data_IF_403390731585
#
_entry.id   IF_403390731585
#
_cell.length_a   1.000
_cell.length_b   1.000
_cell.length_c   1.000
_cell.angle_alpha   90.00
_cell.angle_beta   90.00
_cell.angle_gamma   90.00
#
_symmetry.space_group_name_H-M   'P 1'
#
loop_
_entity.id
_entity.type
_entity.pdbx_description
1 polymer ?
#
# COMPACT_ATOMS: atom_id res chain seq x y z
N UNK A 1 -9.37 -12.36 38.73
CA UNK A 1 -9.57 -11.26 37.29
C UNK A 1 -10.41 -11.58 36.03
N UNK A 2 -11.83 -11.07 36.28
CA UNK A 2 -12.65 -11.93 35.30
C UNK A 2 -12.06 -11.57 34.34
N UNK A 3 -11.88 -12.31 33.26
CA UNK A 3 -11.95 -13.07 31.89
C UNK A 3 -12.81 -12.24 31.20
N UNK A 4 -12.00 -10.42 30.63
CA UNK A 4 -12.17 -10.00 29.56
C UNK A 4 -13.20 -11.22 28.19
N UNK A 5 -14.27 -10.90 28.64
CA UNK A 5 -15.39 -12.19 26.70
C UNK A 5 -15.11 -10.64 25.80
N UNK A 6 -14.53 -10.97 25.11
CA UNK A 6 -14.68 -9.80 23.72
C UNK A 6 -16.17 -10.78 23.09
N UNK A 7 -16.68 -9.53 23.17
CA UNK A 7 -18.15 -10.48 22.12
C UNK A 7 -17.76 -10.30 20.86
N UNK A 8 -17.53 -11.72 20.47
CA UNK A 8 -17.43 -12.25 19.24
C UNK A 8 -18.07 -11.60 18.19
N UNK A 9 -19.55 -11.44 18.64
CA UNK A 9 -20.63 -10.28 17.47
C UNK A 9 -20.27 -9.01 17.64
N UNK A 10 -19.08 -8.07 18.56
CA UNK A 10 -18.76 -6.95 18.46
C UNK A 10 -17.73 -6.67 17.33
N UNK A 11 -16.45 -8.32 17.62
CA UNK A 11 -15.26 -7.86 16.46
C UNK A 11 -16.12 -8.48 15.16
N UNK A 12 -16.72 -9.18 15.00
CA UNK A 12 -17.54 -9.52 13.62
C UNK A 12 -18.63 -8.49 13.09
N UNK A 13 -19.03 -7.86 13.97
CA UNK A 13 -19.78 -6.49 13.59
C UNK A 13 -18.80 -5.33 12.87
N UNK A 14 -17.78 -4.85 13.75
CA UNK A 14 -16.72 -4.38 13.34
C UNK A 14 -15.75 -4.76 12.38
N UNK A 15 -15.65 -5.61 11.91
CA UNK A 15 -14.63 -6.09 10.51
C UNK A 15 -15.93 -6.31 9.55
N UNK A 16 -17.05 -6.44 9.92
CA UNK A 16 -18.41 -5.97 8.23
C UNK A 16 -18.17 -4.64 8.11
N UNK A 17 -18.22 -3.88 9.19
CA UNK A 17 -17.81 -2.52 8.76
C UNK A 17 -16.82 -2.45 8.32
N UNK A 18 -15.58 -2.65 8.29
CA UNK A 18 -14.05 -2.32 7.84
C UNK A 18 -14.25 -2.73 6.19
N UNK A 19 -15.17 -4.24 6.01
CA UNK A 19 -15.22 -4.83 4.51
C UNK A 19 -16.34 -3.46 3.90
N UNK A 20 -16.72 -3.54 4.35
CA UNK A 20 -18.20 -2.45 3.46
C UNK A 20 -17.62 -0.99 3.35
N UNK A 21 -16.02 -0.50 3.91
CA UNK A 21 -15.66 0.53 3.96
C UNK A 21 -14.52 0.49 3.17
N UNK A 22 -13.83 -0.55 2.80
CA UNK A 22 -12.76 -0.79 2.21
C UNK A 22 -12.93 -0.76 0.74
N UNK A 23 -13.91 -0.57 -0.22
CA UNK A 23 -14.57 -0.56 -1.23
C UNK A 23 -14.19 1.41 -1.48
N UNK A 24 -14.84 1.84 -0.68
CA UNK A 24 -15.18 3.20 -0.27
C UNK A 24 -13.48 3.92 -0.46
N UNK A 25 -12.54 3.42 0.69
CA UNK A 25 -11.19 3.70 1.10
C UNK A 25 -10.26 3.65 -0.64
N UNK A 26 -10.71 2.11 -0.96
CA UNK A 26 -9.50 2.18 -2.44
C UNK A 26 -10.26 3.11 -3.70
N UNK A 27 -11.93 3.89 -3.72
CA UNK A 27 -11.60 4.65 -4.82
C UNK A 27 -11.08 5.69 -4.07
N UNK A 28 -11.31 6.12 -3.16
CA UNK A 28 -10.90 7.80 -2.81
C UNK A 28 -9.17 7.57 -2.94
N UNK A 29 -8.29 6.55 -2.60
CA UNK A 29 -7.09 6.40 -3.10
C UNK A 29 -6.53 6.30 -4.20
N UNK A 30 -7.52 5.84 -5.45
CA UNK A 30 -7.37 5.80 -6.71
C UNK A 30 -7.20 7.37 -7.76
N UNK A 31 -8.54 7.79 -6.69
CA UNK A 31 -8.93 8.78 -7.12
C UNK A 31 -8.16 10.30 -6.92
N UNK A 32 -7.90 10.40 -5.58
CA UNK A 32 -7.09 10.94 -4.76
C UNK A 32 -5.31 10.64 -4.83
N UNK A 33 -4.96 9.72 -4.84
CA UNK A 33 -3.79 9.46 -4.98
C UNK A 33 -3.30 8.72 -5.87
N UNK A 34 -3.90 7.95 -6.85
CA UNK A 34 -3.78 7.32 -8.61
C UNK A 34 -2.99 8.72 -9.47
N UNK A 35 -2.64 9.47 -9.10
CA UNK A 35 -2.05 11.03 -10.06
C UNK A 35 -1.01 11.29 -8.95
N UNK A 36 -0.69 10.69 -7.70
CA UNK A 36 -0.13 11.71 -6.97
C UNK A 36 1.91 11.72 -7.83
N UNK A 37 2.33 10.59 -8.10
CA UNK A 37 3.56 10.52 -8.55
C UNK A 37 3.71 11.37 -9.47
N UNK A 38 2.66 11.67 -10.55
CA UNK A 38 2.46 12.23 -11.82
C UNK A 38 2.25 14.08 -11.05
N UNK A 39 1.80 14.31 -9.73
CA UNK A 39 1.77 15.80 -8.99
C UNK A 39 2.61 16.02 -8.99
N UNK A 40 3.93 14.96 -7.85
CA UNK A 40 5.00 15.02 -7.43
C UNK A 40 6.02 15.58 -9.01
N UNK A 41 6.02 15.04 -9.89
CA UNK A 41 6.84 15.13 -11.03
C UNK A 41 6.40 16.70 -12.17
N UNK A 42 4.75 17.15 -11.52
CA UNK A 42 4.52 18.21 -12.05
C UNK A 42 5.27 19.56 -11.70
N UNK A 43 4.99 19.57 -9.94
CA UNK A 43 5.21 20.28 -8.78
C UNK A 43 6.71 20.82 -9.09
N UNK A 44 7.80 19.52 -9.02
CA UNK A 44 9.17 19.48 -9.34
C UNK A 44 9.29 20.00 -10.65
N UNK A 45 8.89 20.18 -11.73
CA UNK A 45 8.91 20.37 -12.93
C UNK A 45 8.67 22.35 -12.66
N UNK A 46 7.83 22.31 -12.58
CA UNK A 46 7.30 24.03 -12.34
C UNK A 46 8.16 24.65 -11.26
N UNK A 47 8.74 24.12 -9.82
CA UNK A 47 9.94 24.50 -9.56
C UNK A 47 11.03 24.59 -10.24
N UNK A 48 11.67 24.01 -11.12
CA UNK A 48 12.99 23.97 -11.70
C UNK A 48 12.56 25.32 -12.30
N UNK A 49 11.50 25.33 -13.33
CA UNK A 49 11.50 26.59 -14.24
C UNK A 49 11.39 28.06 -13.41
N UNK A 50 10.44 27.65 -12.23
CA UNK A 50 10.57 29.05 -11.11
C UNK A 50 11.87 29.31 -10.60
N UNK A 51 12.91 28.25 -10.50
CA UNK A 51 14.01 28.34 -9.86
C UNK A 51 14.79 29.34 -11.50
N UNK A 52 14.89 29.05 -12.31
CA UNK A 52 15.92 29.16 -13.58
C UNK A 52 15.33 30.69 -13.89
N UNK A 53 14.22 31.34 -13.62
CA UNK A 53 13.69 32.26 -14.11
C UNK A 53 13.97 33.41 -13.03
N UNK A 54 14.21 32.84 -11.46
CA UNK A 54 14.73 34.01 -10.46
C UNK A 54 16.58 33.76 -10.72
N UNK A 55 16.49 32.94 -11.09
CA UNK A 55 18.41 33.32 -10.86
C UNK A 55 18.88 33.64 -12.40
N UNK A 56 17.76 34.09 -13.48
CA UNK A 56 17.57 34.65 -14.64
C UNK A 56 17.56 36.22 -14.16
N UNK A 57 16.32 36.32 -13.42
CA UNK A 57 15.99 37.75 -12.99
C UNK A 57 15.44 37.71 -11.34
N UNK A 58 16.18 37.97 -10.45
CA UNK A 58 15.89 38.14 -8.99
C UNK A 58 15.02 39.00 -8.90
N UNK A 59 13.99 39.31 -9.56
CA UNK A 59 13.22 40.68 -8.66
C UNK A 59 12.13 39.89 -7.63
N UNK A 60 11.93 40.74 -6.76
CA UNK A 60 10.98 40.52 -5.58
C UNK A 60 9.60 39.44 -5.80
N UNK A 61 8.93 39.34 -7.46
CA UNK A 61 7.95 38.71 -7.97
C UNK A 61 8.21 37.09 -8.43
N UNK A 62 9.70 37.12 -8.81
CA UNK A 62 10.65 35.72 -9.05
C UNK A 62 10.65 35.08 -8.10
N UNK A 63 10.95 36.00 -6.88
CA UNK A 63 11.99 34.84 -5.72
C UNK A 63 10.28 34.54 -4.94
N UNK A 64 9.12 35.80 -5.07
CA UNK A 64 8.42 34.97 -4.13
C UNK A 64 7.28 33.79 -5.25
N UNK A 65 7.70 33.93 -6.37
CA UNK A 65 6.89 32.80 -6.93
C UNK A 65 7.60 31.39 -6.75
N UNK A 66 9.04 31.53 -7.29
CA UNK A 66 9.75 30.63 -6.98
C UNK A 66 9.51 29.77 -5.17
N UNK A 67 9.45 30.45 -4.03
CA UNK A 67 9.42 29.99 -2.69
C UNK A 67 7.46 28.97 -2.86
N UNK A 68 6.72 29.87 -3.70
CA UNK A 68 5.50 29.42 -3.42
C UNK A 68 5.64 27.46 -4.36
N UNK A 69 6.53 27.79 -5.57
CA UNK A 69 6.34 26.39 -6.00
C UNK A 69 7.63 25.26 -5.00
N UNK A 70 8.29 25.99 -4.35
CA UNK A 70 9.11 25.23 -3.25
C UNK A 70 8.29 24.82 -2.26
N UNK A 71 7.25 25.22 -2.02
CA UNK A 71 6.31 24.68 -0.78
C UNK A 71 5.09 23.86 -1.33
N UNK A 72 4.88 24.37 -2.83
CA UNK A 72 4.03 23.63 -3.13
C UNK A 72 4.25 21.90 -3.45
N UNK A 73 5.78 21.75 -4.18
CA UNK A 73 6.57 20.37 -4.29
C UNK A 73 6.34 19.81 -2.92
N UNK A 74 6.88 20.62 -1.73
CA UNK A 74 7.52 20.23 -0.69
C UNK A 74 6.36 19.22 -0.12
N UNK A 75 5.16 20.27 -0.33
CA UNK A 75 3.48 19.37 0.59
C UNK A 75 3.25 18.20 -0.40
N UNK A 76 3.82 18.22 -1.90
CA UNK A 76 2.73 17.16 -2.55
C UNK A 76 3.90 16.02 -2.12
N UNK A 77 5.77 16.35 -2.51
CA UNK A 77 6.33 15.24 -2.11
C UNK A 77 6.21 14.66 -0.44
N UNK A 78 5.82 15.53 0.12
CA UNK A 78 5.63 14.71 1.99
C UNK A 78 4.42 14.00 1.64
N UNK A 79 3.33 14.16 1.21
CA UNK A 79 2.13 13.63 1.26
C UNK A 79 2.53 11.91 0.25
N UNK A 80 3.39 12.07 -0.73
CA UNK A 80 3.91 10.82 -1.90
C UNK A 80 5.02 9.63 -0.42
N UNK A 81 5.94 10.55 0.17
CA UNK A 81 6.06 10.04 0.99
C UNK A 81 5.44 9.09 2.43
N UNK A 82 5.14 9.87 2.65
CA UNK A 82 3.35 9.29 3.58
C UNK A 82 2.35 7.80 2.99
N UNK A 83 2.45 8.31 2.14
CA UNK A 83 1.61 7.06 1.17
C UNK A 83 2.38 5.94 1.00
N UNK A 84 3.62 6.33 0.66
CA UNK A 84 4.62 5.04 0.40
C UNK A 84 4.92 4.64 1.72
N UNK A 85 5.56 5.30 2.65
CA UNK A 85 5.68 4.47 4.22
C UNK A 85 4.36 3.65 4.67
N UNK A 86 3.15 4.12 4.22
CA UNK A 86 2.02 3.23 4.91
C UNK A 86 1.67 2.22 4.09
N UNK A 87 2.24 1.94 2.55
CA UNK A 87 2.23 1.09 1.72
C UNK A 87 3.18 -0.12 2.04
N UNK A 88 4.12 0.46 2.36
CA UNK A 88 5.61 -0.98 2.74
C UNK A 88 5.23 -0.98 4.01
N UNK A 89 4.86 -0.72 4.57
CA UNK A 89 4.46 -1.22 6.31
C UNK A 89 6.06 -1.27 6.71
N UNK A 90 6.94 -0.41 6.60
CA UNK A 90 8.22 -0.58 7.50
C UNK A 90 7.87 0.58 8.21
N UNK A 91 7.96 -0.13 9.75
CA UNK A 91 7.49 0.73 11.05
C UNK A 91 8.71 1.20 11.49
N UNK A 92 9.86 1.64 10.99
CA UNK A 92 11.46 1.84 11.78
C UNK A 92 12.29 2.36 10.40
N UNK A 93 11.86 3.58 9.84
CA UNK A 93 12.80 4.38 9.22
C UNK A 93 12.37 5.42 9.77
N UNK A 94 13.69 5.70 10.32
CA UNK A 94 13.44 7.14 11.08
C UNK A 94 13.85 8.19 10.08
N UNK A 95 12.64 9.63 10.22
CA UNK A 95 12.68 10.27 8.51
C UNK A 95 13.70 11.29 8.67
N UNK A 96 14.84 11.04 7.68
CA UNK A 96 15.54 12.04 7.19
C UNK A 96 15.75 11.89 5.67
N UNK A 97 16.08 10.47 4.94
CA UNK A 97 16.15 10.37 3.80
C UNK A 97 14.83 10.40 2.94
N UNK A 98 14.51 11.42 1.96
CA UNK A 98 13.50 11.09 1.07
C UNK A 98 13.63 9.88 0.35
N UNK A 99 13.78 8.39 0.73
CA UNK A 99 14.57 7.35 0.34
C UNK A 99 13.10 6.54 -0.32
N UNK A 100 12.30 7.49 -1.02
CA UNK A 100 11.38 6.63 -1.92
C UNK A 100 11.51 5.06 -2.41
N UNK A 101 13.31 5.02 -2.89
CA UNK A 101 13.46 3.53 -3.56
C UNK A 101 13.20 2.31 -2.44
N UNK A 102 14.42 3.02 -1.11
CA UNK A 102 13.74 1.87 0.22
C UNK A 102 12.53 1.63 0.24
N UNK A 103 11.42 2.21 0.12
CA UNK A 103 9.97 1.61 0.19
C UNK A 103 9.78 1.10 -0.30
N UNK A 104 9.75 1.28 -1.97
CA UNK A 104 9.69 0.65 -3.05
C UNK A 104 10.63 -0.93 -3.46
N UNK A 105 11.32 -0.65 -2.92
CA UNK A 105 12.41 -1.94 -2.61
C UNK A 105 11.77 -2.60 -1.74
N UNK A 106 11.21 -2.25 -0.50
CA UNK A 106 10.89 -2.92 0.63
C UNK A 106 9.71 -3.71 0.02
N UNK A 107 8.54 -3.15 -0.41
CA UNK A 107 7.25 -3.42 -1.01
C UNK A 107 7.55 -4.55 -1.95
N UNK A 108 7.86 -4.79 -2.86
CA UNK A 108 8.56 -5.51 -3.55
C UNK A 108 9.44 -6.88 -3.15
N UNK A 109 10.45 -6.44 -2.58
CA UNK A 109 11.02 -7.59 -1.57
C UNK A 109 9.55 -8.46 -0.93
N UNK A 110 9.33 -7.70 0.13
CA UNK A 110 7.85 -8.37 0.82
C UNK A 110 6.33 -9.12 -0.51
N UNK A 111 6.44 -8.23 -1.60
CA UNK A 111 5.92 -9.24 -2.53
C UNK A 111 6.09 -10.20 -2.90
N UNK A 112 7.61 -10.43 -3.32
CA UNK A 112 8.61 -11.88 -3.62
C UNK A 112 8.54 -12.83 -3.00
N UNK A 113 8.35 -12.64 -1.60
CA UNK A 113 8.47 -13.45 -0.14
C UNK A 113 7.14 -14.09 0.06
N UNK A 114 5.91 -12.54 0.17
CA UNK A 114 4.79 -13.56 -0.31
C UNK A 114 4.40 -14.26 -1.30
N UNK A 115 4.97 -14.59 -2.61
CA UNK A 115 4.28 -14.98 -3.37
C UNK A 115 4.44 -16.08 -2.81
N UNK A 116 3.05 -17.35 -3.10
CA UNK A 116 3.20 -18.78 -3.29
C UNK A 116 4.09 -19.12 -4.62
N UNK A 117 4.94 -19.71 -4.65
CA UNK A 117 5.58 -20.33 -6.05
C UNK A 117 5.48 -21.69 -6.35
N UNK A 118 4.86 -22.48 -5.18
CA UNK A 118 4.70 -23.74 -5.33
C UNK A 118 3.94 -24.21 -4.51
N UNK A 119 2.91 -25.13 -4.74
CA UNK A 119 1.76 -25.77 -3.25
C UNK A 119 2.60 -27.58 -3.69
N UNK A 120 2.70 -28.02 -2.63
CA UNK A 120 2.51 -29.74 -2.19
C UNK A 120 1.16 -29.98 -1.99
N UNK A 121 0.65 -30.55 -3.27
CA UNK A 121 -0.26 -31.85 -3.34
C UNK A 121 0.24 -32.96 -2.35
N UNK A 122 -1.88 -33.09 -1.99
CA UNK A 122 -1.94 -34.96 -1.50
C UNK A 122 -1.29 -35.81 -1.25
N UNK A 123 -1.27 -35.84 -2.98
CA UNK A 123 -0.53 -37.14 -3.84
C UNK A 123 0.84 -36.95 -4.23
N UNK A 124 1.62 -35.58 -3.77
CA UNK A 124 3.01 -35.71 -3.09
C UNK A 124 3.83 -35.03 -4.32
N UNK A 125 2.73 -34.73 -5.57
CA UNK A 125 3.25 -33.95 -6.16
C UNK A 125 3.79 -31.69 -5.92
N UNK A 126 3.87 -31.65 -6.71
CA UNK A 126 4.64 -30.39 -6.40
C UNK A 126 3.83 -29.50 -7.88
N UNK A 127 3.04 -28.47 -7.83
CA UNK A 127 2.48 -27.75 -8.92
C UNK A 127 3.25 -26.41 -8.69
N UNK A 128 3.59 -25.61 -9.63
CA UNK A 128 4.58 -24.52 -9.70
C UNK A 128 3.89 -23.58 -10.74
N UNK A 129 2.50 -23.71 -11.69
CA UNK A 129 2.26 -23.47 -12.42
C UNK A 129 1.02 -22.88 -11.60
N UNK A 130 0.89 -21.11 -12.07
CA UNK A 130 -0.34 -20.25 -11.49
C UNK A 130 -1.46 -20.73 -11.69
N UNK A 131 -1.66 -21.17 -12.50
CA UNK A 131 -3.38 -22.01 -12.90
C UNK A 131 -3.43 -23.09 -11.92
N UNK A 132 -2.69 -24.02 -11.50
CA UNK A 132 -2.47 -25.27 -11.09
C UNK A 132 -2.22 -24.95 -9.65
N UNK A 133 -1.70 -23.97 -8.85
CA UNK A 133 -1.73 -23.46 -7.62
C UNK A 133 -3.22 -23.04 -7.07
N UNK A 134 -3.94 -22.24 -8.25
CA UNK A 134 -5.31 -21.55 -8.01
C UNK A 134 -5.88 -22.91 -7.65
N UNK A 135 -5.91 -23.84 -8.46
CA UNK A 135 -6.96 -25.35 -8.70
C UNK A 135 -6.76 -26.23 -7.15
N UNK A 136 -5.88 -25.98 -6.89
CA UNK A 136 -5.10 -26.81 -5.92
C UNK A 136 -5.65 -26.34 -4.89
N UNK A 137 -6.02 -24.89 -4.82
CA UNK A 137 -5.94 -24.19 -3.54
C UNK A 137 -7.28 -24.14 -2.86
N UNK A 138 -7.99 -23.73 -4.24
CA UNK A 138 -9.52 -24.04 -4.39
C UNK A 138 -10.10 -25.36 -3.83
N UNK A 139 -9.82 -26.94 -4.35
CA UNK A 139 -9.90 -28.00 -3.85
C UNK A 139 -9.35 -28.13 -2.57
N UNK A 140 -8.38 -27.62 -2.09
CA UNK A 140 -8.03 -27.78 -0.88
C UNK A 140 -8.85 -26.98 0.53
N UNK A 141 -9.19 -25.90 -0.13
CA UNK A 141 -9.81 -24.90 1.15
C UNK A 141 -11.79 -25.68 0.91
N UNK A 142 -12.19 -25.79 -0.11
CA UNK A 142 -13.39 -27.00 -0.58
C UNK A 142 -13.12 -27.81 0.44
N UNK A 143 -12.84 -28.57 0.39
CA UNK A 143 -12.86 -29.53 1.44
C UNK A 143 -12.30 -29.26 3.01
N UNK A 144 -11.65 -28.61 3.18
CA UNK A 144 -11.27 -28.19 4.20
C UNK A 144 -12.20 -27.38 5.43
N UNK A 145 -13.19 -26.06 4.03
CA UNK A 145 -14.31 -25.77 4.46
C UNK A 145 -15.79 -26.65 4.65
N UNK A 146 -15.77 -27.55 3.95
CA UNK A 146 -17.03 -28.52 3.77
C UNK A 146 -16.93 -29.41 4.55
N UNK A 147 -15.54 -29.99 5.28
CA UNK A 147 -15.62 -31.00 6.48
C UNK A 147 -16.65 -30.78 7.45
N UNK A 148 -17.41 -31.63 7.51
CA UNK A 148 -18.07 -32.14 8.84
C UNK A 148 -17.69 -33.19 9.66
N UNK A 149 -17.02 -32.60 10.61
CA UNK A 149 -16.57 -33.79 11.36
C UNK A 149 -18.25 -35.45 11.72
N UNK A 150 -17.65 -36.20 11.19
CA UNK A 150 -19.13 -37.39 11.87
C UNK A 150 -18.95 -36.89 13.34
N UNK A 151 -20.30 -36.93 13.75
CA UNK A 151 -20.48 -37.63 15.54
C UNK A 151 -19.67 -38.50 15.96
N UNK A 152 -18.88 -38.19 16.53
CA UNK A 152 -18.34 -39.26 17.51
C UNK A 152 -19.47 -39.41 18.20
N UNK A 153 -19.44 -40.83 17.94
CA UNK A 153 -20.10 -41.80 19.23
C UNK A 153 -20.06 -41.79 20.64
#
# INVERSE_FOLDING_TARGET
MQPLFQSTSALYRFSKYLKGLKPHLRTLSKSKLGSLTKKVKEAYSDLCVKKEQMMRMPTPENVYAEREASARWQRVSDIEEKVSKQRSKVHWLQVGDKNNKAFYNAAKIRESRNAIREIKCADGSCVTTQDDIKKEAERYFNEFLTFEPRDVE
#
